data_IF_125723979792
#
_entry.id   IF_125723979792
#
_cell.length_a   1.000
_cell.length_b   1.000
_cell.length_c   1.000
_cell.angle_alpha   90.00
_cell.angle_beta   90.00
_cell.angle_gamma   90.00
#
_symmetry.space_group_name_H-M   'P 1'
#
loop_
_entity.id
_entity.type
_entity.pdbx_description
1 polymer ?
#
# COMPACT_ATOMS: atom_id res chain seq x y z
N UNK A 1 -1.71 -6.00 16.36
CA UNK A 1 -0.34 -5.18 15.38
C UNK A 1 -0.90 -3.72 15.02
N UNK A 2 -1.70 -4.48 13.90
CA UNK A 2 -2.39 -3.61 12.72
C UNK A 2 -3.30 -2.46 13.50
N UNK A 3 -4.42 -2.96 14.87
CA UNK A 3 -5.16 -2.04 15.76
C UNK A 3 -4.66 -1.14 16.28
N UNK A 4 -3.60 -1.50 16.71
CA UNK A 4 -3.07 -1.00 18.26
C UNK A 4 -2.47 0.62 17.20
N UNK A 5 -1.50 0.08 15.84
CA UNK A 5 -1.18 1.35 15.01
C UNK A 5 -2.17 2.21 14.36
N UNK A 6 -2.81 1.73 14.33
CA UNK A 6 -4.48 2.44 13.72
C UNK A 6 -5.19 3.82 14.80
N UNK A 7 -4.70 3.62 16.33
CA UNK A 7 -5.45 3.68 18.05
C UNK A 7 -4.36 5.05 17.92
N UNK A 8 -3.00 4.61 17.43
CA UNK A 8 -2.23 6.22 18.16
C UNK A 8 -1.55 5.42 19.29
N UNK A 9 -2.11 4.58 20.44
CA UNK A 9 -1.78 4.16 21.32
C UNK A 9 -1.17 2.94 21.04
N UNK A 10 0.43 2.77 21.15
CA UNK A 10 1.38 1.48 20.84
C UNK A 10 1.69 1.33 19.52
N UNK A 11 2.10 2.53 18.58
CA UNK A 11 2.81 2.15 17.57
C UNK A 11 4.00 1.08 17.55
N UNK A 12 4.49 1.02 18.21
CA UNK A 12 6.11 0.38 18.40
C UNK A 12 5.74 -1.25 18.87
N UNK A 13 4.34 -1.24 19.54
CA UNK A 13 4.14 -2.19 20.28
C UNK A 13 3.12 -3.15 18.44
N UNK A 14 2.57 -2.32 17.62
CA UNK A 14 1.67 -2.73 16.61
C UNK A 14 2.81 -3.33 15.95
N UNK A 15 4.08 -3.00 15.71
CA UNK A 15 5.16 -3.12 14.57
C UNK A 15 5.14 -4.51 15.38
N UNK A 16 6.01 -4.38 16.65
CA UNK A 16 6.70 -6.15 16.99
C UNK A 16 5.61 -6.71 17.14
N UNK A 17 4.73 -6.78 16.90
CA UNK A 17 3.48 -8.08 16.91
C UNK A 17 3.29 -8.31 15.45
N UNK A 18 3.53 -7.46 14.60
CA UNK A 18 4.02 -7.47 12.76
C UNK A 18 5.04 -8.31 12.50
N UNK A 19 5.58 -7.57 13.58
CA UNK A 19 7.56 -8.40 13.19
C UNK A 19 7.38 -9.85 13.52
N UNK A 20 7.04 -10.07 14.47
CA UNK A 20 6.74 -11.01 15.22
C UNK A 20 5.88 -12.33 14.39
N UNK A 21 4.36 -11.59 13.65
CA UNK A 21 4.10 -12.20 12.48
C UNK A 21 5.02 -13.19 11.63
N UNK A 22 5.51 -12.18 11.12
CA UNK A 22 6.47 -12.25 10.27
C UNK A 22 7.86 -12.95 10.72
N UNK A 23 7.96 -13.56 11.71
CA UNK A 23 9.11 -14.49 12.22
C UNK A 23 8.37 -15.93 12.51
N UNK A 24 6.80 -15.93 12.38
CA UNK A 24 6.40 -17.65 12.40
C UNK A 24 6.41 -17.42 10.82
N UNK A 25 5.92 -16.52 9.74
CA UNK A 25 5.72 -16.62 8.58
C UNK A 25 5.89 -15.38 7.47
N UNK A 26 7.26 -16.00 6.99
CA UNK A 26 8.20 -14.69 6.45
C UNK A 26 7.31 -14.87 4.68
N UNK A 27 6.48 -16.03 4.58
CA UNK A 27 6.14 -15.99 3.22
C UNK A 27 4.43 -15.58 3.15
N UNK A 28 4.35 -15.29 4.17
CA UNK A 28 2.44 -14.55 4.17
C UNK A 28 2.39 -13.33 3.49
N UNK A 29 2.14 -13.01 2.15
CA UNK A 29 1.79 -11.76 1.51
C UNK A 29 1.03 -10.54 2.33
N UNK A 30 0.26 -11.85 3.12
CA UNK A 30 -0.83 -10.18 3.65
C UNK A 30 -0.38 -9.89 5.02
N UNK A 31 0.51 -10.96 5.80
CA UNK A 31 1.70 -10.20 7.12
C UNK A 31 2.38 -8.56 6.09
N UNK A 32 3.11 -9.13 5.78
CA UNK A 32 3.87 -8.04 4.96
C UNK A 32 3.08 -7.02 3.96
N UNK A 33 1.89 -7.04 4.02
CA UNK A 33 1.16 -5.61 3.55
C UNK A 33 0.76 -5.00 4.55
N UNK A 34 0.04 -6.10 5.96
CA UNK A 34 -0.21 -5.35 6.79
C UNK A 34 0.92 -4.59 7.90
N UNK A 35 2.33 -4.89 7.96
CA UNK A 35 3.27 -4.03 8.22
C UNK A 35 3.50 -3.12 6.91
N UNK A 36 3.80 -3.30 5.85
CA UNK A 36 3.17 -2.04 5.23
C UNK A 36 2.31 -0.75 5.43
N UNK A 37 1.31 -1.21 5.83
CA UNK A 37 0.27 -0.60 6.07
C UNK A 37 0.36 0.48 7.60
N UNK A 38 0.73 -0.43 8.52
CA UNK A 38 1.31 0.17 9.58
C UNK A 38 2.36 1.12 9.80
N UNK A 39 3.73 0.59 8.76
CA UNK A 39 4.47 1.79 8.55
C UNK A 39 4.40 3.00 7.57
N UNK A 40 3.19 3.04 6.89
CA UNK A 40 2.67 3.96 5.83
C UNK A 40 1.61 5.05 7.10
N UNK A 41 1.15 4.56 8.36
CA UNK A 41 0.59 5.17 8.94
C UNK A 41 1.44 6.15 10.29
N UNK A 42 2.52 5.41 10.60
CA UNK A 42 3.72 5.79 10.69
C UNK A 42 4.72 6.57 10.05
N UNK A 43 4.09 7.43 8.93
CA UNK A 43 5.57 8.35 7.80
C UNK A 43 6.38 7.82 7.62
N UNK A 44 6.28 5.95 8.01
CA UNK A 44 7.67 5.20 7.43
C UNK A 44 7.30 4.86 6.26
N UNK A 45 7.61 5.65 5.23
CA UNK A 45 7.02 5.77 3.82
C UNK A 45 7.94 4.55 2.59
N UNK A 46 9.18 4.82 3.25
CA UNK A 46 10.48 4.13 2.36
C UNK A 46 10.44 2.88 2.76
N UNK A 47 9.80 2.45 4.54
CA UNK A 47 10.27 0.81 5.00
C UNK A 47 8.43 0.41 4.60
N UNK A 48 7.63 0.94 4.40
CA UNK A 48 6.31 0.91 4.12
C UNK A 48 6.09 0.45 2.55
N UNK A 49 7.28 0.76 1.76
CA UNK A 49 7.28 0.47 0.32
C UNK A 49 7.70 -0.48 0.19
N UNK A 50 9.00 -1.11 0.82
CA UNK A 50 9.51 -2.53 0.90
C UNK A 50 8.90 -3.46 1.54
N UNK A 51 8.10 -3.19 2.63
CA UNK A 51 6.95 -4.10 3.05
C UNK A 51 5.80 -4.47 2.04
N UNK A 52 5.62 -3.31 1.29
CA UNK A 52 4.33 -3.69 -0.28
C UNK A 52 5.09 -4.49 -1.32
N UNK A 53 6.18 -4.00 -1.54
CA UNK A 53 6.83 -4.77 -2.41
C UNK A 53 7.33 -6.29 -2.56
N UNK A 54 7.96 -6.58 -1.02
CA UNK A 54 7.91 -7.91 -0.49
C UNK A 54 6.18 -8.80 -0.33
N UNK A 55 5.41 -7.96 -0.29
CA UNK A 55 3.87 -9.02 -0.19
C UNK A 55 3.51 -9.04 -1.28
N UNK A 56 4.09 -7.98 -2.65
CA UNK A 56 3.85 -8.40 -3.82
C UNK A 56 4.83 -9.25 -4.49
N UNK A 57 5.74 -9.48 -4.20
CA UNK A 57 6.74 -10.48 -4.37
C UNK A 57 6.15 -12.18 -4.20
N UNK A 58 5.61 -12.00 -3.09
CA UNK A 58 4.90 -13.33 -2.50
C UNK A 58 3.51 -13.32 -3.44
N UNK A 59 2.77 -12.48 -3.64
CA UNK A 59 1.60 -12.66 -4.06
C UNK A 59 1.08 -11.54 -4.97
N UNK A 60 1.72 -11.69 -6.46
CA UNK A 60 1.79 -10.37 -7.33
C UNK A 60 -0.02 -9.96 -7.63
N UNK A 61 -0.85 -10.90 -7.22
CA UNK A 61 -2.33 -10.97 -7.12
C UNK A 61 -3.17 -9.92 -5.94
N UNK A 62 -2.22 -9.69 -5.22
CA UNK A 62 -2.85 -8.84 -4.07
C UNK A 62 -2.95 -7.59 -4.04
N UNK A 63 -4.39 -7.25 -4.40
CA UNK A 63 -4.75 -6.22 -4.61
C UNK A 63 -4.79 -5.06 -3.94
N UNK A 64 -4.89 -5.42 -2.55
CA UNK A 64 -4.60 -4.27 -1.32
C UNK A 64 -3.04 -3.78 -0.83
N UNK A 65 -2.46 -4.28 -1.75
CA UNK A 65 -0.95 -4.68 -1.67
C UNK A 65 -0.71 -3.81 -2.99
N UNK A 66 -1.58 -4.13 -4.13
CA UNK A 66 -1.43 -3.23 -5.18
C UNK A 66 -1.59 -1.72 -5.11
N UNK A 67 -3.12 -1.36 -4.36
CA UNK A 67 -3.24 -0.27 -3.82
C UNK A 67 -2.55 0.54 -3.30
N UNK A 68 -2.14 -0.33 -2.40
CA UNK A 68 -1.68 0.65 -1.12
C UNK A 68 0.12 0.96 -1.69
N UNK A 69 0.70 0.09 -2.76
CA UNK A 69 1.74 0.32 -2.95
C UNK A 69 1.51 1.80 -4.34
N UNK A 70 0.65 2.16 -4.77
CA UNK A 70 0.38 2.79 -5.33
C UNK A 70 0.12 4.28 -4.37
N UNK A 71 -0.86 4.00 -3.87
CA UNK A 71 -0.84 5.44 -2.61
C UNK A 71 0.55 5.54 -1.80
N UNK A 72 1.38 5.01 -1.57
CA UNK A 72 2.97 4.82 -0.71
C UNK A 72 3.44 6.13 -2.38
N UNK A 73 3.23 5.29 -3.52
CA UNK A 73 3.90 6.52 -4.75
C UNK A 73 4.11 7.87 -4.86
N UNK A 74 1.84 8.00 -4.39
CA UNK A 74 1.76 9.24 -4.28
C UNK A 74 2.08 10.16 -3.49
N UNK A 75 2.12 9.50 -2.22
CA UNK A 75 2.38 10.21 -0.92
C UNK A 75 3.58 10.85 -0.94
N UNK A 76 5.11 9.72 -1.87
CA UNK A 76 6.11 10.30 -1.86
C UNK A 76 6.33 10.75 -3.73
N UNK A 77 5.42 11.32 -3.51
CA UNK A 77 5.35 12.24 -5.06
C UNK A 77 6.14 11.86 -6.65
N UNK A 78 5.90 10.59 -6.16
CA UNK A 78 6.15 9.30 -7.58
C UNK A 78 5.04 9.47 -8.44
N UNK A 79 4.43 10.23 -8.72
CA UNK A 79 3.27 10.32 -9.69
C UNK A 79 3.12 9.12 -10.62
N UNK A 80 3.86 9.46 -11.59
CA UNK A 80 3.99 8.12 -12.72
C UNK A 80 3.86 6.84 -12.77
N UNK A 81 5.09 6.43 -11.33
CA UNK A 81 4.79 5.12 -11.05
C UNK A 81 3.53 4.88 -10.05
N UNK A 82 3.04 5.98 -9.55
CA UNK A 82 2.01 5.24 -8.41
C UNK A 82 0.52 5.61 -9.72
N UNK A 83 0.83 5.81 -10.55
CA UNK A 83 -0.33 6.14 -12.31
C UNK A 83 -0.13 4.70 -12.92
N UNK A 84 1.32 3.97 -13.26
CA UNK A 84 1.55 2.96 -13.54
C UNK A 84 0.91 1.99 -12.60
N UNK A 85 1.43 1.90 -11.01
CA UNK A 85 1.02 0.83 -10.58
C UNK A 85 -1.04 0.54 -10.02
N UNK A 86 -1.60 1.40 -10.17
CA UNK A 86 -2.93 1.74 -10.59
C UNK A 86 -3.48 1.43 -11.45
N UNK A 87 -3.02 1.58 -12.42
CA UNK A 87 -3.49 1.41 -13.67
C UNK A 87 -3.55 0.01 -14.33
N UNK A 88 -2.44 -0.74 -13.47
CA UNK A 88 -2.24 -2.42 -13.31
C UNK A 88 -3.39 -3.14 -13.38
N UNK A 89 -3.42 -2.48 -11.32
CA UNK A 89 -4.32 -2.70 -10.62
C UNK A 89 -6.32 -2.71 -11.31
N UNK A 90 -6.33 -1.80 -11.61
CA UNK A 90 -7.77 -1.47 -12.93
C UNK A 90 -7.53 -2.68 -13.49
N UNK A 91 -6.97 -3.03 -14.52
CA UNK A 91 -6.54 -3.74 -15.83
C UNK A 91 -6.75 -5.29 -15.24
N UNK A 92 -6.16 -5.83 -13.93
CA UNK A 92 -6.40 -7.27 -13.39
C UNK A 92 -7.48 -7.81 -13.75
N UNK A 93 -7.98 -8.85 -14.10
CA UNK A 93 -8.93 -10.15 -14.51
C UNK A 93 -9.03 -10.54 -13.21
N UNK A 94 -10.36 -10.07 -12.95
CA UNK A 94 -10.91 -10.95 -11.49
C UNK A 94 -12.12 -9.93 -11.37
N UNK A 95 -13.41 -10.03 -10.61
CA UNK A 95 -14.66 -9.36 -10.13
C UNK A 95 -14.16 -8.21 -9.34
N UNK A 96 -15.21 -7.69 -9.41
CA UNK A 96 -15.06 -5.89 -8.78
C UNK A 96 -14.83 -5.75 -7.71
N UNK A 97 -13.65 -5.79 -7.44
CA UNK A 97 -12.39 -5.39 -6.35
C UNK A 97 -12.72 -3.90 -5.83
N UNK A 98 -13.00 -3.72 -4.31
CA UNK A 98 -13.29 -2.42 -3.87
C UNK A 98 -11.70 -1.53 -4.12
N UNK A 99 -11.13 -2.22 -4.48
CA UNK A 99 -9.16 -1.80 -4.61
C UNK A 99 -9.48 -1.21 -6.02
N UNK A 100 -10.19 -2.01 -6.78
CA UNK A 100 -10.24 -1.27 -8.10
C UNK A 100 -10.11 0.16 -8.09
N UNK A 101 -11.99 -0.02 -7.28
CA UNK A 101 -12.70 1.38 -7.44
C UNK A 101 -11.97 2.24 -6.57
N UNK A 102 -11.15 2.08 -5.40
CA UNK A 102 -10.01 3.05 -5.00
C UNK A 102 -9.33 3.51 -5.60
N UNK A 103 -8.47 2.65 -6.67
CA UNK A 103 -7.91 3.04 -7.16
C UNK A 103 -7.79 3.77 -8.46
N UNK A 104 -9.38 3.85 -8.60
CA UNK A 104 -10.01 5.12 -10.10
C UNK A 104 -9.97 6.06 -9.31
N UNK A 105 -10.53 5.73 -8.43
CA UNK A 105 -10.87 7.55 -7.43
C UNK A 105 -9.46 8.30 -7.32
N UNK A 106 -8.38 7.69 -6.77
CA UNK A 106 -6.86 8.08 -6.41
C UNK A 106 -6.26 8.51 -8.40
N UNK A 107 -6.96 7.89 -9.15
CA UNK A 107 -6.35 7.85 -10.35
C UNK A 107 -6.92 9.17 -10.89
N UNK A 108 -8.13 9.50 -10.31
CA UNK A 108 -8.96 10.78 -11.01
C UNK A 108 -8.02 12.38 -10.07
N UNK A 109 -8.30 11.59 -8.75
CA UNK A 109 -7.26 13.30 -8.64
C UNK A 109 -6.16 13.32 -8.79
N UNK A 110 -4.86 12.10 -9.32
CA UNK A 110 -4.15 12.84 -9.42
C UNK A 110 -3.93 12.95 -10.79
N UNK A 111 -4.45 12.80 -11.73
CA UNK A 111 -4.91 13.67 -12.70
C UNK A 111 -5.25 14.85 -13.06
N UNK A 112 -5.94 15.45 -12.00
CA UNK A 112 -5.97 16.54 -11.53
C UNK A 112 -5.11 17.55 -11.32
N UNK A 113 -4.50 16.98 -10.05
CA UNK A 113 -3.34 18.02 -9.46
C UNK A 113 -2.18 18.16 -10.74
N UNK A 114 -2.18 17.14 -11.75
CA UNK A 114 -0.84 16.88 -13.02
C UNK A 114 -1.52 18.32 -13.67
N UNK A 115 -3.00 18.74 -13.79
CA UNK A 115 -3.47 19.96 -14.69
C UNK A 115 -2.98 21.01 -13.96
N UNK A 116 -2.80 21.55 -12.76
CA UNK A 116 -2.99 22.70 -12.03
C UNK A 116 -1.55 22.99 -11.97
N UNK A 117 -0.67 22.03 -11.62
CA UNK A 117 1.05 22.04 -11.74
C UNK A 117 1.74 22.87 -13.10
N UNK A 118 0.97 22.79 -14.35
CA UNK A 118 1.39 23.11 -15.62
C UNK A 118 0.55 24.42 -15.66
N UNK A 119 0.08 24.82 -15.20
CA UNK A 119 -0.12 26.19 -15.46
C UNK A 119 0.16 27.35 -14.68
#
# INVERSE_FOLDING_TARGET
GLLYVEQEEGEEAGLLLLEKALSIDETNSESWYRLARALMHLNREKEALDGVRKSLRLRRGNARAMFLHGKILADMKRIKQARDVLNRLVKMKGARNIEKRKAERLLSTLAEQNRIDIR
#
